data_IF_549762190704
#
_entry.id   IF_549762190704
#
_cell.length_a   1.000
_cell.length_b   1.000
_cell.length_c   1.000
_cell.angle_alpha   90.00
_cell.angle_beta   90.00
_cell.angle_gamma   90.00
#
_symmetry.space_group_name_H-M   'P 1'
#
loop_
_entity.id
_entity.type
_entity.pdbx_description
1 polymer ?
#
# COMPACT_ATOMS: atom_id res chain seq x y z
N UNK A 1 18.84 8.51 10.84
CA UNK A 1 18.74 7.39 10.82
C UNK A 1 17.42 6.87 9.74
N UNK A 2 18.38 7.22 8.20
CA UNK A 2 16.90 6.76 7.43
C UNK A 2 16.58 5.42 7.63
N UNK A 3 14.79 5.35 7.54
CA UNK A 3 14.68 3.62 7.03
C UNK A 3 14.71 3.64 5.93
N UNK A 4 15.95 2.98 5.96
CA UNK A 4 16.03 2.03 3.70
C UNK A 4 14.96 1.42 3.82
N UNK A 5 13.84 1.94 2.97
CA UNK A 5 12.77 1.12 2.32
C UNK A 5 13.13 -0.03 1.21
N UNK A 6 12.91 -0.99 1.30
CA UNK A 6 13.45 -1.72 0.23
C UNK A 6 12.44 -2.25 -1.09
N UNK A 7 11.27 -2.39 -0.33
CA UNK A 7 9.58 -2.66 -1.19
C UNK A 7 8.43 -2.08 -0.73
N UNK A 8 7.51 -1.79 -1.26
CA UNK A 8 6.22 -1.39 -0.97
C UNK A 8 5.25 -2.84 -1.39
N UNK A 9 4.47 -3.19 -0.13
CA UNK A 9 3.16 -4.14 -0.55
C UNK A 9 1.63 -3.64 -0.77
N UNK A 10 1.35 -3.24 -1.76
CA UNK A 10 0.08 -2.80 -1.84
C UNK A 10 -1.59 -3.85 -1.85
N UNK A 11 -2.22 -4.15 -0.66
CA UNK A 11 -3.14 -5.02 -0.83
C UNK A 11 -4.39 -4.11 -0.90
N UNK A 12 -5.52 -4.65 -1.73
CA UNK A 12 -6.70 -3.89 -2.67
C UNK A 12 -7.20 -5.15 -2.82
N UNK A 13 -8.34 -4.72 -2.88
CA UNK A 13 -10.04 -5.36 -3.42
C UNK A 13 -9.83 -5.68 -4.83
N UNK A 14 -9.50 -6.56 -5.97
CA UNK A 14 -9.73 -6.54 -7.57
C UNK A 14 -11.21 -6.24 -7.93
N UNK A 15 -12.18 -6.49 -7.02
CA UNK A 15 -13.47 -5.86 -7.03
C UNK A 15 -13.71 -4.46 -6.89
N UNK A 16 -12.88 -3.69 -6.34
CA UNK A 16 -12.99 -2.11 -6.70
C UNK A 16 -11.97 -1.65 -7.87
N UNK A 17 -12.34 -1.33 -8.71
CA UNK A 17 -11.92 -0.33 -10.01
C UNK A 17 -11.29 0.56 -9.96
N UNK A 18 -11.43 1.58 -8.92
CA UNK A 18 -11.20 2.70 -8.25
C UNK A 18 -9.71 2.05 -7.33
N UNK A 19 -9.40 0.85 -6.69
CA UNK A 19 -8.39 1.05 -5.52
C UNK A 19 -7.46 0.30 -6.98
N UNK A 20 -8.10 -0.86 -7.76
CA UNK A 20 -6.84 -0.98 -8.62
C UNK A 20 -5.99 -0.07 -9.19
N UNK A 21 -6.68 1.17 -9.38
CA UNK A 21 -5.83 2.51 -9.81
C UNK A 21 -4.66 3.10 -9.44
N UNK A 22 -5.13 3.03 -7.99
CA UNK A 22 -3.66 3.58 -7.23
C UNK A 22 -2.39 2.18 -7.21
N UNK A 23 -2.82 0.75 -7.41
CA UNK A 23 -2.13 -0.12 -7.31
C UNK A 23 -0.95 0.22 -9.35
N UNK A 24 -1.88 0.63 -9.53
CA UNK A 24 -1.07 0.96 -11.22
C UNK A 24 -0.14 2.29 -11.40
N UNK A 25 -0.53 3.13 -10.32
CA UNK A 25 -0.06 4.66 -10.92
C UNK A 25 0.74 4.33 -9.56
N UNK A 26 0.79 4.22 -8.18
CA UNK A 26 1.74 4.77 -7.07
C UNK A 26 2.85 3.93 -7.08
N UNK A 27 3.21 2.88 -8.23
CA UNK A 27 4.60 2.79 -8.86
C UNK A 27 5.30 4.06 -9.42
N UNK A 28 4.89 5.04 -10.22
CA UNK A 28 5.82 6.16 -10.69
C UNK A 28 5.76 6.66 -10.00
N UNK A 29 5.11 6.92 -8.28
CA UNK A 29 5.02 8.03 -7.77
C UNK A 29 6.24 7.99 -6.75
N UNK A 30 6.61 6.21 -6.69
CA UNK A 30 7.86 5.92 -5.45
C UNK A 30 9.19 6.25 -5.92
N UNK A 31 10.25 5.50 -5.70
CA UNK A 31 11.75 4.98 -5.55
C UNK A 31 11.47 3.52 -5.86
N UNK A 32 10.60 2.83 -5.01
CA UNK A 32 10.95 1.31 -4.64
C UNK A 32 10.06 0.71 -5.35
N UNK A 33 10.48 -0.83 -5.53
CA UNK A 33 9.36 -1.92 -5.97
C UNK A 33 7.95 -1.45 -5.14
N UNK A 34 7.08 -2.01 -6.29
CA UNK A 34 6.10 -1.87 -5.73
C UNK A 34 5.69 -3.04 -5.82
N UNK A 35 4.92 -3.96 -4.90
CA UNK A 35 4.23 -5.47 -5.15
C UNK A 35 3.05 -4.94 -4.88
N UNK A 36 1.71 -5.29 -6.11
CA UNK A 36 0.62 -5.68 -5.36
C UNK A 36 -0.26 -6.86 -5.34
N UNK A 37 -0.91 -6.48 -4.70
CA UNK A 37 -1.25 -8.24 -4.18
C UNK A 37 -3.09 -7.76 -3.73
N UNK A 38 -3.73 -9.05 -4.00
CA UNK A 38 -5.09 -9.13 -3.77
C UNK A 38 -5.33 -9.62 -2.30
N UNK A 39 -6.64 -9.02 -1.70
CA UNK A 39 -6.60 -9.21 -0.32
C UNK A 39 -7.79 -10.47 -0.56
N UNK A 40 -8.08 -11.24 -1.58
CA UNK A 40 -8.96 -12.59 -2.26
C UNK A 40 -7.82 -13.48 -1.90
N UNK A 41 -6.66 -12.78 -2.52
CA UNK A 41 -5.31 -14.19 -2.37
C UNK A 41 -5.57 -15.01 -0.95
N UNK A 42 -5.97 -16.40 -1.22
CA UNK A 42 -5.94 -17.20 -0.26
C UNK A 42 -4.33 -17.21 0.85
N UNK A 43 -3.42 -16.86 0.45
CA UNK A 43 -2.22 -17.26 1.02
C UNK A 43 -1.94 -15.55 1.74
N UNK A 44 -2.72 -14.48 1.34
CA UNK A 44 -2.42 -13.28 1.63
C UNK A 44 -1.39 -13.26 3.52
N UNK A 45 -2.68 -14.15 4.23
CA UNK A 45 -2.62 -13.89 5.75
C UNK A 45 -1.26 -14.69 6.16
N UNK A 46 -1.07 -15.83 5.55
CA UNK A 46 0.63 -17.05 5.46
C UNK A 46 1.98 -15.90 5.16
N UNK A 47 1.35 -15.60 3.90
CA UNK A 47 2.72 -15.00 3.66
C UNK A 47 3.42 -13.50 4.35
N UNK A 48 1.91 -12.60 4.92
CA UNK A 48 2.31 -11.70 5.44
C UNK A 48 1.24 -12.04 7.22
N UNK A 49 1.95 -12.49 7.91
CA UNK A 49 1.22 -13.16 9.30
C UNK A 49 0.96 -11.78 9.81
N UNK A 50 1.56 -10.50 9.94
CA UNK A 50 1.53 -9.12 11.11
C UNK A 50 0.49 -8.22 9.56
N UNK A 51 -0.69 -8.61 8.59
CA UNK A 51 -1.57 -8.51 8.31
C UNK A 51 -2.47 -7.92 9.18
N UNK A 52 -3.45 -6.73 8.73
CA UNK A 52 -4.30 -5.96 9.96
C UNK A 52 -5.57 -7.08 9.30
N UNK A 53 -6.44 -7.69 10.28
CA UNK A 53 -7.49 -8.32 9.92
C UNK A 53 -8.53 -7.83 9.53
N UNK A 54 -8.73 -6.27 9.59
CA UNK A 54 -9.85 -6.10 7.69
C UNK A 54 -9.57 -5.47 6.51
N UNK A 55 -8.37 -5.82 6.39
CA UNK A 55 -7.54 -6.18 5.28
C UNK A 55 -7.94 -7.92 4.71
N UNK A 56 -7.03 -8.52 5.74
CA UNK A 56 -7.80 -9.72 5.71
C UNK A 56 -9.23 -10.19 5.19
N UNK A 57 -10.00 -9.63 6.17
CA UNK A 57 -11.51 -9.70 5.99
C UNK A 57 -12.02 -8.79 4.20
N UNK A 58 -11.07 -8.27 3.55
CA UNK A 58 -11.19 -7.64 2.43
C UNK A 58 -12.07 -6.26 2.26
N UNK A 59 -12.35 -5.59 3.78
CA UNK A 59 -13.20 -4.55 4.26
C UNK A 59 -12.48 -3.02 3.90
N UNK A 60 -11.08 -3.25 3.50
CA UNK A 60 -10.20 -2.08 3.77
C UNK A 60 -9.11 -2.57 2.71
N UNK A 61 -8.81 -1.39 1.70
CA UNK A 61 -7.35 -1.63 1.06
C UNK A 61 -5.94 -1.18 1.90
N UNK A 62 -4.48 -1.54 2.15
CA UNK A 62 -3.83 -1.36 3.09
C UNK A 62 -2.18 -1.48 2.17
N UNK A 63 -1.86 -0.48 2.60
CA UNK A 63 -0.21 -0.45 2.26
C UNK A 63 1.01 -1.32 3.52
N UNK A 64 1.43 -1.76 3.35
CA UNK A 64 2.75 -2.50 3.57
C UNK A 64 4.06 -1.95 3.01
N UNK A 65 4.99 -1.30 4.35
CA UNK A 65 6.69 -0.97 3.97
C UNK A 65 7.23 -1.95 4.51
N UNK A 66 7.91 -2.64 3.33
CA UNK A 66 8.43 -4.04 3.90
C UNK A 66 10.19 -2.55 3.56
N UNK A 67 10.56 -3.10 5.31
CA UNK A 67 11.74 -2.24 5.40
C UNK A 67 13.18 -3.30 5.20
N UNK A 68 14.16 -2.67 4.34
CA UNK A 68 15.35 -3.69 4.85
C UNK A 68 15.73 -4.86 5.58
N UNK A 69 15.47 -4.63 6.61
CA UNK A 69 15.67 -5.61 8.16
C UNK A 69 14.21 -6.55 7.74
N UNK A 70 13.68 -6.60 6.69
CA UNK A 70 12.56 -7.95 6.64
C UNK A 70 11.28 -7.61 7.32
N UNK A 71 11.51 -6.13 8.32
CA UNK A 71 10.21 -5.83 9.24
C UNK A 71 9.12 -5.20 8.13
N UNK A 72 7.82 -5.42 8.00
CA UNK A 72 6.94 -5.18 7.42
C UNK A 72 6.07 -4.10 8.24
N UNK A 73 5.75 -2.70 8.04
CA UNK A 73 4.75 -2.18 8.23
C UNK A 73 3.40 -1.75 7.89
N UNK A 74 2.56 -2.02 8.29
CA UNK A 74 0.82 -2.02 7.97
C UNK A 74 0.30 -0.59 8.27
N UNK A 75 -0.44 -0.01 7.01
CA UNK A 75 -1.24 1.14 7.24
C UNK A 75 -2.72 0.57 6.78
N UNK A 76 -3.35 0.99 7.21
CA UNK A 76 -4.99 0.81 6.47
C UNK A 76 -5.68 2.09 6.22
N UNK A 77 -6.43 1.70 4.51
CA UNK A 77 -6.95 3.17 4.18
C UNK A 77 -6.28 4.34 3.85
N UNK A 78 -6.82 5.54 4.61
CA UNK A 78 -6.01 7.06 4.02
C UNK A 78 -4.95 6.71 4.90
N UNK A 79 -4.41 5.90 5.97
CA UNK A 79 -2.96 5.95 6.80
C UNK A 79 -2.10 5.70 6.13
N UNK A 80 -2.45 4.61 5.11
CA UNK A 80 -1.50 4.16 3.98
C UNK A 80 -0.43 5.63 3.39
N UNK A 81 -1.35 6.52 2.99
CA UNK A 81 -0.59 7.61 2.69
C UNK A 81 0.77 7.92 3.50
N UNK A 82 0.40 7.89 4.82
CA UNK A 82 1.64 8.15 6.10
C UNK A 82 2.79 7.21 5.64
N UNK A 83 2.53 6.23 5.12
CA UNK A 83 3.49 4.53 5.34
C UNK A 83 4.36 5.57 3.43
N UNK A 84 3.69 5.92 2.82
CA UNK A 84 4.73 6.29 1.61
C UNK A 84 5.31 7.05 1.33
N UNK A 85 4.66 8.05 2.29
CA UNK A 85 5.46 9.67 2.74
C UNK A 85 6.82 9.16 2.76
N UNK A 86 7.67 8.35 2.98
CA UNK A 86 9.14 7.69 3.35
C UNK A 86 9.73 7.49 2.04
N UNK A 87 8.97 6.50 1.21
CA UNK A 87 9.37 6.68 -0.05
C UNK A 87 8.62 7.12 -1.50
N UNK A 88 8.24 8.22 -0.88
CA UNK A 88 8.19 9.33 -2.39
C UNK A 88 8.90 9.80 -2.93
N UNK A 89 8.97 9.71 -4.30
CA UNK A 89 10.11 10.85 -4.78
C UNK A 89 9.95 12.13 -4.17
N UNK A 90 11.34 12.66 -4.25
CA UNK A 90 10.96 14.28 -4.26
C UNK A 90 10.50 14.86 -5.03
N UNK A 91 9.29 15.67 -4.88
CA UNK A 91 8.23 16.63 -5.26
C UNK A 91 7.20 15.62 -6.09
N UNK A 92 7.09 14.07 -5.48
CA UNK A 92 5.65 13.63 -5.88
C UNK A 92 4.91 13.03 -4.73
N UNK A 93 4.99 13.98 -3.76
CA UNK A 93 4.41 14.44 -2.49
C UNK A 93 2.70 14.16 -2.73
N UNK A 94 2.44 15.61 -3.62
CA UNK A 94 1.11 15.96 -3.45
C UNK A 94 0.02 14.71 -4.36
N UNK A 95 1.08 14.58 -5.60
CA UNK A 95 0.18 13.62 -6.22
C UNK A 95 -0.40 12.33 -6.33
N UNK A 96 0.86 11.48 -5.09
CA UNK A 96 0.62 10.19 -4.42
C UNK A 96 -0.83 10.50 -3.30
N UNK A 97 -0.99 11.79 -2.87
CA UNK A 97 -1.76 11.92 -2.05
C UNK A 97 -3.03 12.02 -2.31
N UNK A 98 -3.66 12.80 -3.50
CA UNK A 98 -4.27 13.12 -4.62
C UNK A 98 -5.33 11.95 -5.03
N UNK A 99 -4.07 10.54 -5.26
CA UNK A 99 -4.18 9.35 -5.54
C UNK A 99 -5.14 8.25 -4.74
N UNK A 100 -4.29 8.66 -3.33
CA UNK A 100 -4.76 7.86 -2.16
C UNK A 100 -6.22 8.53 -1.82
N UNK A 101 -6.39 9.75 -1.83
CA UNK A 101 -7.77 10.06 -1.51
C UNK A 101 -8.44 9.90 -2.55
N UNK A 102 -8.54 9.60 -4.15
CA UNK A 102 -9.61 8.50 -5.01
C UNK A 102 -9.96 7.85 -4.28
N UNK A 103 -8.68 6.70 -4.08
CA UNK A 103 -9.01 5.33 -3.99
C UNK A 103 -10.13 5.16 -2.44
N UNK A 104 -9.84 6.05 -1.65
CA UNK A 104 -10.24 5.75 -0.40
C UNK A 104 -12.01 6.78 -0.31
N UNK A 105 -12.06 7.23 -1.52
CA UNK A 105 -13.38 7.86 -1.64
C UNK A 105 -13.65 6.98 -2.61
N UNK A 106 -13.16 6.19 -2.59
CA UNK A 106 -14.00 5.06 -3.95
C UNK A 106 -14.51 4.16 -2.87
N UNK A 107 -14.45 4.04 -1.99
CA UNK A 107 -15.30 2.78 -1.17
C UNK A 107 -17.14 3.42 -0.77
#
# INVERSE_FOLDING_TARGET
MAARVRELVVVFDVGCPRCSRIAHELPDCVTVKVRVRSCSEPRLADIYPNLPAPVAACGTPAIGVVRVDGSVRWWTGLRGAVGVLPVLRPGAGPRAVALLREAVRGR
#
